data_IF_973020654332
#
_entry.id   IF_973020654332
#
_cell.length_a   1.000
_cell.length_b   1.000
_cell.length_c   1.000
_cell.angle_alpha   90.00
_cell.angle_beta   90.00
_cell.angle_gamma   90.00
#
_symmetry.space_group_name_H-M   'P 1'
#
loop_
_entity.id
_entity.type
_entity.pdbx_description
1 polymer ?
#
# COMPACT_ATOMS: atom_id res chain seq x y z
N UNK A 1 5.21 -19.89 40.41
CA UNK A 1 4.83 -20.65 38.68
C UNK A 1 3.55 -19.83 37.91
N UNK A 2 2.08 -20.15 38.55
CA UNK A 2 1.12 -19.69 38.07
C UNK A 2 1.34 -18.33 37.80
N UNK A 3 1.51 -17.33 38.88
CA UNK A 3 1.79 -15.73 38.45
C UNK A 3 2.55 -15.42 37.56
N UNK A 4 3.68 -15.62 37.18
CA UNK A 4 4.64 -15.78 36.11
C UNK A 4 3.77 -16.49 34.73
N UNK A 5 3.59 -17.07 34.27
CA UNK A 5 3.02 -17.33 32.96
C UNK A 5 1.92 -16.30 32.50
N UNK A 6 0.90 -16.10 33.63
CA UNK A 6 -0.32 -14.95 33.85
C UNK A 6 0.18 -14.01 33.54
N UNK A 7 1.55 -13.76 33.78
CA UNK A 7 1.96 -12.12 33.28
C UNK A 7 2.78 -12.20 31.98
N UNK A 8 3.56 -13.29 31.79
CA UNK A 8 3.84 -13.72 30.36
C UNK A 8 2.77 -13.80 29.34
N UNK A 9 1.38 -13.96 29.24
CA UNK A 9 0.68 -14.05 28.52
C UNK A 9 0.33 -12.98 28.04
N UNK A 10 -0.44 -12.12 29.22
CA UNK A 10 -0.73 -11.01 29.07
C UNK A 10 -0.03 -9.96 28.30
N UNK A 11 1.80 -10.12 28.73
CA UNK A 11 2.36 -9.23 28.12
C UNK A 11 2.08 -9.77 26.69
N UNK A 12 2.16 -10.92 26.43
CA UNK A 12 2.38 -11.20 24.87
C UNK A 12 0.55 -10.50 23.92
N UNK A 13 -0.42 -10.70 24.75
CA UNK A 13 -1.65 -9.96 24.12
C UNK A 13 -1.51 -8.99 24.08
N UNK A 14 -0.52 -7.68 24.42
CA UNK A 14 -0.79 -6.38 24.73
C UNK A 14 0.38 -6.53 23.98
N UNK A 15 1.44 -6.88 23.53
CA UNK A 15 2.07 -6.69 22.43
C UNK A 15 1.43 -6.86 21.14
N UNK A 16 0.91 -7.93 20.77
CA UNK A 16 -0.06 -7.83 19.64
C UNK A 16 -1.11 -7.32 19.03
N UNK A 17 -2.01 -6.47 20.53
CA UNK A 17 -2.59 -5.70 19.99
C UNK A 17 -2.09 -4.40 19.81
N UNK A 18 -1.32 -4.03 20.58
CA UNK A 18 -0.37 -3.30 20.16
C UNK A 18 0.34 -1.98 19.24
N UNK A 19 0.26 -3.71 18.52
CA UNK A 19 1.21 -3.81 16.74
C UNK A 19 -0.29 -3.63 16.28
N UNK A 20 -1.20 -3.53 16.10
CA UNK A 20 -2.25 -3.68 15.22
C UNK A 20 -2.10 -2.40 14.08
N UNK A 21 -1.96 -1.01 14.89
CA UNK A 21 -1.38 -0.02 14.11
C UNK A 21 -0.47 0.20 13.13
N UNK A 22 0.53 -1.18 12.96
CA UNK A 22 1.58 -1.36 12.30
C UNK A 22 1.80 -0.79 10.76
N UNK A 23 0.29 -1.29 10.65
CA UNK A 23 -0.02 -0.96 9.10
C UNK A 23 -0.12 0.55 8.36
N UNK A 24 -0.89 0.69 9.76
CA UNK A 24 -1.92 2.22 9.33
C UNK A 24 -0.88 3.58 8.91
N UNK A 25 0.48 3.34 9.15
CA UNK A 25 1.38 4.26 8.51
C UNK A 25 1.20 4.51 7.00
N UNK A 26 1.20 3.27 5.96
CA UNK A 26 1.20 3.00 4.73
C UNK A 26 -0.45 2.89 4.57
N UNK A 27 -1.51 2.31 4.96
CA UNK A 27 -2.77 2.29 4.87
C UNK A 27 -3.44 3.48 5.16
N UNK A 28 -3.31 4.33 5.78
CA UNK A 28 -4.67 5.18 5.99
C UNK A 28 -4.01 6.79 5.16
N UNK A 29 -2.92 6.78 4.68
CA UNK A 29 -2.33 8.19 3.65
C UNK A 29 -3.43 7.31 2.53
N UNK A 30 -3.34 6.31 1.96
CA UNK A 30 -3.66 5.75 0.70
C UNK A 30 -4.93 5.57 0.61
N UNK A 31 -5.74 4.96 1.79
CA UNK A 31 -7.25 5.00 1.85
C UNK A 31 -8.15 5.85 1.99
N UNK A 32 -7.63 6.85 2.50
CA UNK A 32 -8.13 8.11 2.74
C UNK A 32 -7.96 8.79 1.47
N UNK A 33 -6.91 8.64 0.76
CA UNK A 33 -6.49 9.97 -0.26
C UNK A 33 -7.65 9.26 -1.40
N UNK A 34 -7.80 7.68 -1.46
CA UNK A 34 -8.37 7.23 -2.28
C UNK A 34 -10.05 7.13 -2.45
N UNK A 35 -10.64 7.82 -1.02
CA UNK A 35 -11.92 7.37 -0.79
C UNK A 35 -12.01 9.08 -1.01
N UNK A 36 -11.41 9.85 -0.39
CA UNK A 36 -11.13 11.74 -0.23
C UNK A 36 -11.52 12.43 -1.64
N UNK A 37 -10.20 11.49 -2.33
CA UNK A 37 -10.12 12.22 -3.84
C UNK A 37 -10.33 11.28 -4.57
N UNK A 38 -9.82 10.34 -4.84
CA UNK A 38 -10.33 9.04 -6.01
C UNK A 38 -11.90 8.84 -6.04
N UNK A 39 -12.55 8.97 -4.97
CA UNK A 39 -14.23 8.42 -4.54
C UNK A 39 -14.39 7.09 -4.73
N UNK A 40 -13.69 6.40 -4.18
CA UNK A 40 -13.84 5.13 -3.72
C UNK A 40 -14.57 4.97 -2.63
N UNK A 41 -15.28 3.80 -2.66
CA UNK A 41 -16.27 3.50 -2.04
C UNK A 41 -15.63 2.93 -0.42
N UNK A 42 -16.04 3.85 0.81
CA UNK A 42 -15.02 2.85 1.79
C UNK A 42 -15.82 2.14 2.31
N UNK A 43 -17.10 1.37 2.45
CA UNK A 43 -17.53 0.10 2.61
C UNK A 43 -16.83 -0.67 1.76
N UNK A 44 -16.78 -1.18 0.79
CA UNK A 44 -16.00 -2.08 -0.03
C UNK A 44 -14.21 -2.39 0.39
N UNK A 45 -13.86 -0.94 0.24
CA UNK A 45 -12.32 -0.90 0.70
C UNK A 45 -12.47 -1.56 2.26
N UNK A 46 -12.56 -0.82 3.05
CA UNK A 46 -12.24 -1.32 4.66
C UNK A 46 -12.83 -2.89 4.27
N UNK A 47 -14.11 -3.12 3.97
CA UNK A 47 -14.88 -4.63 3.71
C UNK A 47 -13.38 -5.81 3.48
N UNK A 48 -12.75 -5.20 2.16
CA UNK A 48 -11.63 -6.13 1.43
C UNK A 48 -10.48 -6.32 2.65
N UNK A 49 -10.44 -5.60 2.77
CA UNK A 49 -9.19 -5.27 3.67
C UNK A 49 -9.27 -6.04 5.32
N UNK A 50 -10.44 -5.81 5.59
CA UNK A 50 -11.12 -6.50 6.99
C UNK A 50 -10.92 -8.21 6.55
N UNK A 51 -11.53 -8.90 5.46
CA UNK A 51 -11.49 -10.05 5.16
C UNK A 51 -10.04 -10.12 5.07
N UNK A 52 -9.66 -9.66 4.14
CA UNK A 52 -7.88 -10.31 3.53
C UNK A 52 -7.33 -10.50 4.51
N UNK A 53 -7.03 -9.35 5.72
CA UNK A 53 -6.71 -9.35 7.13
C UNK A 53 -6.75 -10.50 7.91
N UNK A 54 -8.00 -10.78 8.08
CA UNK A 54 -8.28 -11.56 8.71
C UNK A 54 -7.78 -13.08 8.24
N UNK A 55 -7.99 -13.34 6.78
CA UNK A 55 -7.62 -14.66 6.36
C UNK A 55 -6.14 -14.53 6.73
N UNK A 56 -5.35 -13.98 6.10
CA UNK A 56 -4.37 -14.05 6.52
C UNK A 56 -3.45 -13.96 7.65
N UNK A 57 -4.19 -13.50 8.80
CA UNK A 57 -3.69 -14.19 9.71
C UNK A 57 -3.65 -15.76 10.02
N UNK A 58 -5.04 -16.01 9.53
CA UNK A 58 -5.66 -17.35 10.09
C UNK A 58 -4.84 -18.20 9.12
N UNK A 59 -4.43 -18.23 8.56
CA UNK A 59 -3.16 -18.41 6.79
C UNK A 59 -1.68 -18.61 7.34
N UNK A 60 -1.47 -17.59 7.55
CA UNK A 60 0.16 -17.53 7.63
C UNK A 60 0.61 -17.83 9.56
N UNK A 61 -0.38 -17.49 10.21
CA UNK A 61 -0.21 -17.44 11.74
C UNK A 61 0.80 -16.62 12.53
N UNK A 62 1.09 -16.19 10.84
CA UNK A 62 2.60 -14.31 11.35
C UNK A 62 1.97 -13.62 11.46
N UNK A 63 2.19 -11.94 11.32
CA UNK A 63 2.34 -10.47 11.11
C UNK A 63 2.69 -10.51 9.84
N UNK A 64 1.87 -11.39 8.71
CA UNK A 64 2.10 -10.94 7.24
C UNK A 64 0.99 -9.87 6.88
N UNK A 65 1.37 -8.63 6.53
CA UNK A 65 0.62 -7.29 6.66
C UNK A 65 0.19 -7.55 5.67
N UNK A 66 -1.14 -6.69 5.08
CA UNK A 66 -2.20 -6.76 4.19
C UNK A 66 -2.29 -5.40 3.78
N UNK A 67 -1.61 -4.61 2.63
CA UNK A 67 -1.15 -3.55 1.92
C UNK A 67 -2.36 -2.92 1.33
N UNK A 68 -2.28 -1.87 0.89
CA UNK A 68 -2.79 -0.94 -0.51
C UNK A 68 -1.62 -1.22 -1.36
N UNK A 69 -1.79 -2.02 -2.90
CA UNK A 69 -1.37 -1.89 -3.71
C UNK A 69 -0.67 -0.52 -3.68
N UNK A 70 0.62 0.06 -3.55
CA UNK A 70 1.03 1.50 -3.61
C UNK A 70 1.07 2.00 -5.14
N UNK A 71 1.18 1.70 -6.28
CA UNK A 71 1.41 2.44 -7.71
C UNK A 71 -0.66 2.23 -7.59
N UNK A 72 -1.00 1.87 -7.63
CA UNK A 72 -2.09 1.82 -7.94
C UNK A 72 -3.22 2.94 -7.17
N UNK A 73 -2.58 2.97 -6.00
CA UNK A 73 -3.36 3.60 -5.25
C UNK A 73 -3.00 5.92 -5.12
N UNK A 74 -1.81 5.38 -5.76
CA UNK A 74 -0.93 6.52 -5.86
C UNK A 74 -1.93 7.02 -7.15
N UNK A 75 -1.95 5.96 -8.51
CA UNK A 75 -2.69 6.41 -9.88
C UNK A 75 -4.02 6.93 -9.29
N UNK A 76 -5.00 6.56 -8.60
CA UNK A 76 -5.86 6.54 -7.87
C UNK A 76 -5.97 7.92 -7.69
N UNK A 77 -5.56 8.13 -6.21
CA UNK A 77 -5.11 9.63 -6.16
C UNK A 77 -4.63 10.75 -6.77
N UNK A 78 -3.91 10.56 -7.99
CA UNK A 78 -3.43 11.45 -8.88
C UNK A 78 -4.24 11.95 -10.09
N UNK A 79 -5.51 11.20 -10.01
CA UNK A 79 -6.65 11.14 -10.58
C UNK A 79 -6.22 10.88 -12.18
N UNK A 80 -4.87 9.66 -12.49
CA UNK A 80 -4.73 8.91 -13.53
C UNK A 80 -5.79 8.11 -13.45
N UNK A 81 -6.36 7.12 -12.93
CA UNK A 81 -7.20 5.95 -12.57
C UNK A 81 -8.79 6.23 -11.76
N UNK A 82 -10.03 5.86 -12.35
CA UNK A 82 -10.94 5.87 -11.52
C UNK A 82 -11.49 4.66 -10.67
N UNK A 83 -11.98 4.55 -10.07
CA UNK A 83 -12.65 3.69 -8.79
C UNK A 83 -12.95 2.48 -10.03
N UNK A 84 -13.33 2.25 -11.03
CA UNK A 84 -14.09 1.55 -11.55
C UNK A 84 -12.69 0.63 -12.16
N UNK A 85 -11.39 1.52 -12.54
CA UNK A 85 -10.11 1.14 -13.16
C UNK A 85 -9.56 0.47 -12.54
N UNK A 86 -9.62 1.05 -10.90
CA UNK A 86 -8.72 -0.27 -9.39
C UNK A 86 -9.66 -0.92 -9.92
N UNK A 87 -10.63 -1.67 -9.45
CA UNK A 87 -11.41 -2.66 -9.14
C UNK A 87 -11.35 -3.78 -10.65
N UNK A 88 -11.47 -3.13 -11.68
CA UNK A 88 -10.25 -3.89 -13.08
C UNK A 88 -9.02 -4.48 -12.88
N UNK A 89 -8.35 -3.76 -12.23
CA UNK A 89 -6.68 -3.58 -11.75
C UNK A 89 -6.86 -5.03 -11.01
N UNK A 90 -7.57 -4.86 -9.86
CA UNK A 90 -7.64 -6.03 -8.84
C UNK A 90 -8.24 -7.43 -9.36
N UNK A 91 -9.49 -7.11 -10.12
CA UNK A 91 -9.38 -8.35 -11.15
C UNK A 91 -8.60 -9.31 -12.10
N UNK A 92 -7.68 -8.05 -12.56
CA UNK A 92 -6.89 -8.42 -13.40
C UNK A 92 -5.53 -9.23 -13.04
N UNK A 93 -5.09 -8.56 -11.14
CA UNK A 93 -3.78 -8.59 -10.48
C UNK A 93 -4.26 -10.22 -9.74
N UNK A 94 -5.63 -10.19 -9.31
CA UNK A 94 -6.21 -11.59 -8.97
C UNK A 94 -5.78 -12.76 -9.48
N UNK A 95 -6.28 -12.74 -10.97
CA UNK A 95 -6.07 -13.62 -11.77
C UNK A 95 -4.63 -14.09 -12.31
N UNK A 96 -4.00 -13.17 -12.40
CA UNK A 96 -2.41 -12.93 -12.71
C UNK A 96 -1.55 -13.96 -11.50
N UNK A 97 -1.76 -12.98 -10.16
CA UNK A 97 -0.78 -13.69 -9.17
C UNK A 97 -1.58 -15.02 -8.98
N UNK A 98 -3.15 -15.75 -9.22
CA UNK A 98 -3.15 -17.06 -8.95
C UNK A 98 -2.52 -17.92 -10.05
N UNK A 99 -2.36 -17.58 -11.44
CA UNK A 99 -1.65 -18.12 -12.23
C UNK A 99 0.00 -18.30 -11.71
N UNK A 100 0.06 -17.01 -11.43
CA UNK A 100 1.92 -16.71 -10.85
C UNK A 100 1.82 -18.24 -10.25
N UNK A 101 1.33 -17.87 -8.60
CA UNK A 101 1.53 -19.31 -7.81
C UNK A 101 1.84 -20.50 -8.33
N UNK A 102 1.12 -20.89 -9.26
CA UNK A 102 1.39 -22.43 -9.99
C UNK A 102 2.45 -22.80 -10.58
N UNK A 103 3.32 -21.94 -10.97
CA UNK A 103 4.38 -21.88 -11.86
C UNK A 103 5.78 -21.59 -11.17
N UNK A 104 6.61 -21.23 -12.32
CA UNK A 104 7.94 -20.76 -11.61
C UNK A 104 8.66 -19.29 -12.33
N UNK A 105 7.08 -18.70 -12.34
CA UNK A 105 7.85 -17.59 -13.69
C UNK A 105 7.93 -16.40 -12.69
N UNK A 106 7.49 -16.36 -11.43
CA UNK A 106 7.86 -15.16 -10.35
C UNK A 106 9.34 -14.55 -10.94
N UNK A 107 10.07 -15.50 -10.45
CA UNK A 107 11.53 -15.32 -10.47
C UNK A 107 11.89 -14.85 -11.98
N UNK A 108 11.66 -15.26 -13.53
CA UNK A 108 11.43 -14.87 -14.29
C UNK A 108 11.08 -13.78 -14.84
N UNK A 109 9.80 -13.32 -14.61
CA UNK A 109 9.31 -11.84 -14.79
C UNK A 109 9.82 -11.06 -14.03
N UNK A 110 10.61 -11.32 -12.67
CA UNK A 110 11.85 -10.20 -11.65
C UNK A 110 12.16 -9.44 -12.68
N UNK A 111 13.53 -10.37 -13.21
CA UNK A 111 14.81 -10.28 -14.41
C UNK A 111 14.71 -9.17 -15.70
N UNK A 112 13.11 -9.45 -15.83
CA UNK A 112 12.73 -9.01 -17.09
C UNK A 112 12.21 -6.82 -16.73
N UNK A 113 12.45 -6.64 -15.13
CA UNK A 113 11.80 -5.79 -14.87
C UNK A 113 13.25 -4.58 -14.28
N UNK A 114 14.02 -3.86 -14.69
CA UNK A 114 14.96 -3.04 -14.43
C UNK A 114 14.48 -2.54 -12.82
N UNK A 115 14.95 -2.09 -11.87
CA UNK A 115 14.74 -1.60 -10.67
C UNK A 115 14.91 -0.15 -10.87
N UNK A 116 15.69 0.12 -11.78
CA UNK A 116 15.40 1.71 -11.98
C UNK A 116 14.35 2.17 -13.01
N UNK A 117 13.67 2.07 -13.64
CA UNK A 117 12.40 2.04 -13.97
C UNK A 117 11.31 1.64 -12.99
N UNK A 118 11.48 0.68 -11.89
CA UNK A 118 10.33 0.99 -11.12
C UNK A 118 10.65 2.27 -9.88
N UNK A 119 12.03 2.93 -9.81
CA UNK A 119 12.27 4.11 -9.04
C UNK A 119 11.65 4.73 -9.74
N UNK A 120 12.20 5.17 -10.93
CA UNK A 120 11.29 6.27 -12.10
C UNK A 120 9.66 6.64 -12.10
N UNK A 121 9.10 5.31 -12.32
CA UNK A 121 7.90 5.05 -12.07
C UNK A 121 7.23 5.83 -10.25
N UNK A 122 8.38 5.12 -9.48
CA UNK A 122 7.94 5.46 -8.08
C UNK A 122 7.40 7.17 -7.80
N UNK A 123 8.78 7.75 -7.87
CA UNK A 123 9.27 8.72 -8.67
C UNK A 123 8.19 9.83 -9.27
N UNK A 124 8.08 9.31 -10.51
CA UNK A 124 6.97 10.22 -10.93
C UNK A 124 5.48 10.45 -10.24
N UNK A 125 5.50 8.54 -9.80
CA UNK A 125 3.78 9.16 -9.43
C UNK A 125 3.89 9.69 -7.77
N UNK A 126 5.05 10.07 -7.01
CA UNK A 126 4.87 10.41 -6.06
C UNK A 126 5.02 12.14 -6.73
N UNK A 127 5.40 12.60 -7.37
CA UNK A 127 5.73 13.91 -8.20
C UNK A 127 3.97 14.39 -8.28
N UNK A 128 3.45 13.15 -9.06
CA UNK A 128 2.32 13.49 -9.41
C UNK A 128 0.75 13.76 -8.12
N UNK A 129 1.64 13.01 -6.88
CA UNK A 129 0.55 13.08 -5.57
C UNK A 129 0.95 14.85 -5.00
N UNK A 130 2.30 14.63 -5.22
CA UNK A 130 3.03 16.38 -4.49
C UNK A 130 2.24 17.84 -5.57
N UNK A 131 2.06 17.18 -6.63
CA UNK A 131 1.20 18.39 -7.38
C UNK A 131 -0.47 18.52 -6.98
N UNK A 132 -0.77 17.61 -6.72
CA UNK A 132 -2.45 17.66 -6.25
C UNK A 132 -2.34 18.56 -4.94
N UNK A 133 -1.32 18.77 -4.27
CA UNK A 133 -1.69 19.58 -2.57
C UNK A 133 -1.70 20.84 -3.35
N UNK A 134 -1.75 21.47 -4.42
CA UNK A 134 -1.82 22.43 -5.07
C UNK A 134 -3.70 23.12 -5.12
N UNK A 135 -3.95 21.83 -5.58
CA UNK A 135 -5.71 21.77 -6.25
C UNK A 135 -6.08 21.61 -4.58
N UNK A 136 -5.98 21.57 -3.23
CA UNK A 136 -6.79 21.50 -2.12
C UNK A 136 -7.19 22.74 -1.77
N UNK A 137 -8.76 22.73 -1.96
CA UNK A 137 -9.52 24.03 -1.31
C UNK A 137 -8.88 24.63 0.18
N UNK A 138 -8.82 25.87 0.20
CA UNK A 138 -8.28 26.62 1.45
C UNK A 138 -6.92 26.08 2.24
N UNK A 139 -6.40 25.38 1.55
CA UNK A 139 -5.12 24.92 2.30
C UNK A 139 -4.31 26.43 3.11
N UNK A 140 -4.21 25.96 4.01
CA UNK A 140 -3.21 26.88 5.21
C UNK A 140 -1.54 25.58 5.08
N UNK A 141 -0.74 26.30 4.23
CA UNK A 141 0.39 26.19 4.46
C UNK A 141 1.14 25.92 5.70
N UNK A 142 1.29 26.77 6.24
CA UNK A 142 1.63 26.97 8.00
C UNK A 142 0.68 26.20 8.69
N UNK A 143 -0.32 25.42 8.72
CA UNK A 143 -1.05 24.90 9.38
C UNK A 143 -0.53 22.75 8.69
N UNK A 144 -0.41 22.66 7.74
CA UNK A 144 0.47 21.80 6.71
C UNK A 144 1.54 21.95 6.95
N UNK A 145 2.40 22.64 7.09
CA UNK A 145 3.91 22.28 8.20
C UNK A 145 3.68 22.16 9.39
N UNK A 146 2.91 22.52 10.28
CA UNK A 146 3.31 22.19 11.78
C UNK A 146 2.37 20.54 11.80
N UNK A 147 1.62 20.12 10.37
CA UNK A 147 1.29 18.84 10.70
C UNK A 147 2.36 17.83 10.11
N UNK A 148 2.76 18.21 9.68
CA UNK A 148 4.34 17.57 8.97
C UNK A 148 5.38 17.73 9.90
N UNK A 149 5.64 18.55 10.72
CA UNK A 149 6.67 18.47 11.71
C UNK A 149 6.11 17.86 12.61
N UNK A 150 4.74 17.52 13.22
CA UNK A 150 4.45 16.90 14.26
C UNK A 150 4.58 15.15 13.71
N UNK A 151 3.73 14.95 12.36
CA UNK A 151 4.23 13.41 12.11
C UNK A 151 5.62 13.24 11.87
N UNK A 152 6.70 14.48 11.47
CA UNK A 152 7.89 13.97 11.66
C UNK A 152 8.55 13.30 13.14
N UNK A 153 8.09 14.05 13.71
CA UNK A 153 8.37 13.95 15.16
C UNK A 153 8.20 12.54 15.84
N UNK A 154 6.51 12.25 15.52
CA UNK A 154 6.13 10.85 15.87
C UNK A 154 6.98 9.82 15.30
N UNK A 155 6.82 9.77 13.99
CA UNK A 155 8.16 8.67 13.10
C UNK A 155 8.91 8.93 13.50
N UNK A 156 9.93 9.59 14.31
CA UNK A 156 11.07 9.47 14.97
C UNK A 156 11.16 9.15 16.22
N UNK A 157 9.84 8.83 17.24
CA UNK A 157 9.56 8.62 18.59
C UNK A 157 9.24 6.98 18.75
N UNK A 158 9.31 6.22 19.81
CA UNK A 158 8.44 5.24 20.08
C UNK A 158 6.77 5.37 19.52
N UNK A 159 6.43 6.34 19.20
CA UNK A 159 4.94 6.50 19.08
C UNK A 159 4.69 6.24 17.16
N UNK A 160 5.82 5.90 16.46
CA UNK A 160 6.01 5.73 15.00
C UNK A 160 4.43 4.83 14.47
N UNK A 161 4.27 3.83 15.46
CA UNK A 161 2.81 3.12 14.71
C UNK A 161 2.11 4.15 14.58
N UNK A 162 1.67 4.84 15.56
CA UNK A 162 0.31 5.57 15.71
C UNK A 162 0.39 7.37 14.32
N UNK A 163 1.83 7.00 14.57
CA UNK A 163 2.06 8.78 13.42
C UNK A 163 0.78 8.75 12.41
N UNK A 164 0.47 8.47 12.12
CA UNK A 164 -0.51 9.04 10.87
C UNK A 164 -2.16 8.66 11.41
N UNK A 165 -2.33 8.25 12.51
CA UNK A 165 -3.67 8.14 12.71
C UNK A 165 -3.41 9.45 14.09
N UNK A 166 -2.19 9.49 14.72
CA UNK A 166 -2.44 10.85 15.66
C UNK A 166 -2.67 11.89 14.73
N UNK A 167 -1.60 12.21 14.01
CA UNK A 167 -1.67 13.71 12.74
C UNK A 167 -2.78 14.05 11.74
N UNK A 168 -3.54 12.98 11.75
CA UNK A 168 -5.21 12.79 11.54
C UNK A 168 -5.95 13.36 12.11
N UNK A 169 -5.88 12.87 13.70
CA UNK A 169 -6.68 13.65 14.57
C UNK A 169 -6.12 14.59 15.29
N UNK A 170 -5.19 15.00 15.45
CA UNK A 170 -4.73 16.18 15.65
C UNK A 170 -5.28 17.10 14.25
N UNK A 171 -4.90 17.48 13.59
CA UNK A 171 -5.19 18.32 12.04
C UNK A 171 -6.94 17.93 11.93
N UNK A 172 -7.45 16.90 12.21
CA UNK A 172 -9.26 17.21 12.55
C UNK A 172 -9.43 17.67 13.92
N UNK A 173 -8.95 17.92 14.88
CA UNK A 173 -9.00 18.54 16.02
C UNK A 173 -8.84 19.90 15.52
N UNK A 174 -7.96 20.65 14.85
CA UNK A 174 -7.38 22.17 14.72
C UNK A 174 -8.38 22.79 13.84
N UNK A 175 -8.60 21.90 12.94
CA UNK A 175 -9.31 22.15 11.16
C UNK A 175 -10.18 21.77 11.06
N UNK A 176 -10.82 20.68 11.21
CA UNK A 176 -11.78 19.92 10.72
C UNK A 176 -13.58 20.86 10.95
N UNK A 177 -14.33 20.93 10.54
CA UNK A 177 -15.88 21.20 10.60
C UNK A 177 -16.68 20.05 10.70
N UNK A 178 -17.18 20.09 12.25
CA UNK A 178 -17.91 19.27 12.65
C UNK A 178 -19.80 19.47 12.51
N UNK A 179 -19.67 20.89 11.63
CA UNK A 179 -21.02 21.45 12.01
C UNK A 179 -22.42 20.60 11.08
N UNK A 180 -21.55 19.74 10.30
CA UNK A 180 -22.39 18.77 9.41
C UNK A 180 -22.93 17.60 10.14
N UNK A 181 -22.33 17.08 11.10
CA UNK A 181 -22.15 15.86 11.75
C UNK A 181 -23.62 16.12 12.26
N UNK A 182 -24.42 16.16 12.11
CA UNK A 182 -25.76 16.03 13.00
C UNK A 182 -26.29 14.88 13.97
N UNK A 183 -26.07 13.76 13.21
CA UNK A 183 -26.18 12.27 14.05
C UNK A 183 -24.95 11.55 13.73
N UNK A 184 -24.58 10.43 14.09
CA UNK A 184 -23.62 9.28 14.19
C UNK A 184 -24.64 8.25 13.98
N UNK A 185 -25.41 8.03 12.78
CA UNK A 185 -26.36 6.63 12.58
C UNK A 185 -25.31 5.11 12.29
N UNK A 186 -25.12 4.53 13.28
CA UNK A 186 -24.71 3.20 13.41
C UNK A 186 -25.52 2.12 12.79
N UNK A 187 -25.57 1.73 11.50
CA UNK A 187 -26.28 0.80 10.67
C UNK A 187 -25.40 -0.20 10.55
N UNK A 188 -26.29 -1.11 9.64
CA UNK A 188 -25.65 -2.41 9.06
C UNK A 188 -25.46 -2.00 7.23
N UNK A 189 -23.82 -2.09 6.92
CA UNK A 189 -23.89 -1.51 5.77
C UNK A 189 -23.31 -3.06 5.03
N UNK A 190 -23.53 -3.40 3.72
CA UNK A 190 -22.60 -3.73 2.66
C UNK A 190 -22.21 -3.33 1.82
N UNK A 191 -21.25 -3.62 1.22
CA UNK A 191 -20.25 -3.52 -0.02
C UNK A 191 -21.29 -3.66 -1.30
N UNK A 192 -21.50 -2.80 -2.21
CA UNK A 192 -21.98 -3.20 -3.72
C UNK A 192 -20.98 -3.77 -3.95
N UNK A 193 -21.84 -4.78 -5.22
CA UNK A 193 -20.99 -5.21 -6.05
C UNK A 193 -20.94 -4.64 -7.41
N UNK A 194 -19.59 -4.53 -8.11
CA UNK A 194 -18.76 -3.78 -8.45
C UNK A 194 -18.28 -4.81 -9.93
N UNK A 195 -18.62 -5.01 -10.71
CA UNK A 195 -17.90 -5.98 -11.75
C UNK A 195 -17.77 -5.05 -13.03
N UNK A 196 -16.53 -4.98 -13.13
CA UNK A 196 -15.30 -3.84 -14.03
C UNK A 196 -15.82 -4.24 -15.30
N UNK A 197 -15.82 -3.30 -16.30
CA UNK A 197 -16.23 -3.15 -17.55
C UNK A 197 -15.33 -3.47 -18.76
N UNK A 198 -15.58 -4.09 -19.66
CA UNK A 198 -13.97 -4.56 -20.59
C UNK A 198 -13.81 -3.36 -21.05
N UNK A 199 -14.17 -2.02 -21.31
CA UNK A 199 -13.47 -1.10 -21.52
C UNK A 199 -12.42 -0.81 -19.74
N UNK A 200 -12.52 -0.76 -18.79
CA UNK A 200 -11.99 -0.68 -17.42
C UNK A 200 -10.90 -1.37 -17.59
N UNK A 201 -11.43 -2.59 -17.73
CA UNK A 201 -10.15 -3.89 -17.99
C UNK A 201 -9.45 -3.15 -19.27
N UNK A 202 -9.61 -2.65 -20.03
CA UNK A 202 -8.40 -2.30 -21.30
C UNK A 202 -7.94 -1.09 -20.77
N UNK A 203 -8.20 -0.10 -19.79
CA UNK A 203 -7.84 1.14 -19.54
C UNK A 203 -6.84 0.47 -17.85
N UNK A 204 -7.41 -0.66 -17.38
CA UNK A 204 -6.46 -0.95 -16.21
C UNK A 204 -5.02 -1.65 -16.74
N UNK A 205 -5.60 -2.56 -18.00
CA UNK A 205 -4.08 -2.87 -18.37
C UNK A 205 -3.21 -1.84 -19.18
N UNK A 206 -3.63 -0.75 -19.41
CA UNK A 206 -2.76 0.16 -20.43
C UNK A 206 -2.20 1.41 -18.92
N UNK A 207 -2.96 1.28 -18.46
CA UNK A 207 -2.43 2.68 -16.90
C UNK A 207 -1.57 2.11 -15.27
N UNK A 208 -2.23 1.00 -15.03
CA UNK A 208 -2.31 0.33 -13.79
C UNK A 208 -1.44 -0.73 -13.59
N UNK A 209 -2.33 -2.06 -14.13
CA UNK A 209 -2.06 -3.47 -14.15
C UNK A 209 -0.38 -3.68 -14.09
N UNK A 210 -0.04 -3.53 -15.37
CA UNK A 210 1.81 -3.84 -15.57
C UNK A 210 2.76 -3.16 -14.55
N UNK A 211 2.16 -1.29 -14.88
CA UNK A 211 3.31 -0.55 -13.56
C UNK A 211 3.47 -1.55 -12.00
N UNK A 212 1.80 -1.74 -11.59
CA UNK A 212 1.61 -2.75 -10.54
C UNK A 212 1.77 -3.95 -10.61
N UNK A 213 2.36 -4.55 -11.40
CA UNK A 213 2.53 -6.32 -11.49
C UNK A 213 4.08 -6.34 -11.35
N UNK A 214 4.86 -5.06 -11.93
CA UNK A 214 6.26 -5.38 -11.59
C UNK A 214 6.53 -4.57 -10.20
N UNK A 215 5.84 -3.66 -9.76
CA UNK A 215 6.25 -3.29 -8.10
C UNK A 215 5.68 -4.75 -7.18
N UNK A 216 4.85 -5.65 -7.36
CA UNK A 216 4.11 -6.47 -6.98
C UNK A 216 5.31 -7.47 -6.77
N UNK A 217 5.39 -8.22 -7.75
CA UNK A 217 6.70 -9.01 -8.09
C UNK A 217 7.62 -8.80 -7.29
N UNK A 218 7.95 -7.75 -7.02
CA UNK A 218 9.14 -7.22 -5.76
C UNK A 218 9.39 -7.50 -4.55
N UNK A 219 8.66 -6.05 -4.40
CA UNK A 219 8.21 -6.12 -2.87
C UNK A 219 7.06 -6.73 -2.27
N UNK A 220 6.44 -7.48 -2.69
CA UNK A 220 4.99 -8.49 -2.09
C UNK A 220 5.19 -9.45 -2.61
N UNK A 221 6.12 -10.11 -2.83
CA UNK A 221 6.48 -11.21 -3.28
C UNK A 221 7.83 -11.54 -2.74
N UNK A 222 8.61 -11.28 -3.23
CA UNK A 222 10.31 -11.60 -3.08
C UNK A 222 10.79 -10.78 -1.91
N UNK A 223 10.81 -9.46 -1.95
CA UNK A 223 11.34 -9.09 -0.47
C UNK A 223 10.37 -9.82 0.59
N UNK A 224 9.27 -9.69 0.61
CA UNK A 224 8.47 -9.93 1.41
C UNK A 224 8.59 -11.42 2.23
N UNK A 225 8.74 -12.35 0.92
CA UNK A 225 9.00 -13.73 1.13
C UNK A 225 10.41 -13.62 2.11
N UNK A 226 11.54 -13.23 1.24
CA UNK A 226 12.75 -12.69 2.25
C UNK A 226 12.63 -12.37 3.59
N UNK A 227 12.35 -11.50 3.69
CA UNK A 227 12.31 -10.96 5.28
C UNK A 227 11.00 -11.37 6.13
N UNK A 228 10.42 -12.35 6.09
CA UNK A 228 9.35 -13.22 6.66
C UNK A 228 10.26 -14.65 6.82
N UNK A 229 10.84 -14.93 6.52
CA UNK A 229 11.62 -16.05 6.28
C UNK A 229 12.73 -15.72 7.02
N UNK A 230 13.86 -14.89 7.31
CA UNK A 230 14.61 -14.24 7.75
C UNK A 230 14.08 -14.01 9.28
N UNK A 231 12.45 -13.42 9.79
CA UNK A 231 12.25 -13.42 10.79
C UNK A 231 11.36 -14.46 11.40
N UNK A 232 10.79 -15.71 10.46
CA UNK A 232 10.17 -16.66 11.12
C UNK A 232 11.02 -17.93 10.27
N UNK A 233 12.17 -18.51 10.93
CA UNK A 233 12.77 -19.26 9.84
C UNK A 233 12.06 -20.82 10.10
N UNK A 234 11.51 -20.65 11.06
CA UNK A 234 10.35 -22.23 11.56
C UNK A 234 9.40 -22.32 10.19
N UNK A 235 8.90 -21.37 9.89
CA UNK A 235 8.12 -21.37 8.90
C UNK A 235 8.49 -21.01 7.39
N UNK A 236 9.65 -21.14 7.23
CA UNK A 236 10.28 -20.32 5.85
C UNK A 236 9.79 -21.22 4.46
N UNK A 237 8.93 -22.65 4.52
CA UNK A 237 8.26 -23.72 3.35
C UNK A 237 7.13 -22.83 3.13
N UNK A 238 6.15 -22.37 4.45
CA UNK A 238 4.64 -21.99 4.33
C UNK A 238 5.08 -20.17 3.84
N UNK A 239 6.01 -19.43 4.09
CA UNK A 239 6.39 -18.12 4.01
C UNK A 239 6.86 -17.88 2.47
N UNK A 240 6.63 -18.20 1.54
CA UNK A 240 7.09 -18.47 -0.16
C UNK A 240 6.74 -17.45 -0.38
N UNK A 241 7.12 -17.02 -1.58
CA UNK A 241 6.56 -15.32 -2.92
C UNK A 241 5.28 -16.61 -3.65
N UNK A 242 5.28 -17.83 -3.87
CA UNK A 242 4.09 -18.99 -4.21
C UNK A 242 3.02 -18.53 -3.67
N UNK A 243 3.09 -18.55 -2.35
CA UNK A 243 2.09 -18.40 -1.32
C UNK A 243 1.27 -17.04 -1.02
N UNK A 244 2.19 -16.15 -0.57
CA UNK A 244 2.28 -14.75 -1.22
C UNK A 244 0.96 -14.25 -2.67
N UNK A 245 1.56 -14.34 -3.75
CA UNK A 245 0.83 -14.39 -4.58
C UNK A 245 -0.48 -15.18 -4.88
N UNK A 246 -0.48 -16.42 -4.80
CA UNK A 246 -1.48 -17.06 -4.69
C UNK A 246 -2.58 -16.32 -3.15
N UNK A 247 -2.35 -16.28 -1.93
CA UNK A 247 -3.38 -15.68 -1.44
C UNK A 247 -3.69 -14.08 -1.54
N UNK A 248 -2.65 -13.51 -1.88
CA UNK A 248 -3.13 -11.80 -2.67
C UNK A 248 -3.89 -12.09 -3.73
N UNK A 249 -3.75 -13.13 -4.50
CA UNK A 249 -4.43 -13.45 -6.21
C UNK A 249 -5.59 -13.59 -5.81
N UNK A 250 -5.81 -14.68 -5.01
CA UNK A 250 -7.54 -15.38 -4.69
C UNK A 250 -8.29 -13.89 -3.55
N UNK A 251 -7.68 -13.19 -2.61
CA UNK A 251 -8.01 -12.39 -2.48
C UNK A 251 -8.76 -10.97 -3.15
N UNK A 252 -8.18 -10.57 -4.57
CA UNK A 252 -7.92 -9.44 -5.29
C UNK A 252 -9.18 -10.28 -6.23
N UNK A 253 -8.81 -11.40 -6.77
CA UNK A 253 -10.11 -11.86 -7.81
C UNK A 253 -11.47 -11.78 -6.80
N UNK A 254 -12.00 -12.31 -5.70
CA UNK A 254 -12.79 -12.48 -4.85
C UNK A 254 -13.51 -11.33 -4.42
N UNK A 255 -12.18 -10.17 -3.90
CA UNK A 255 -12.84 -8.74 -3.25
C UNK A 255 -13.25 -7.46 -4.15
N UNK A 256 -12.23 -7.63 -5.07
CA UNK A 256 -12.49 -6.56 -6.33
C UNK A 256 -13.71 -6.49 -6.66
N UNK A 257 -14.47 -7.51 -6.93
CA UNK A 257 -15.77 -7.29 -7.32
C UNK A 257 -16.82 -6.44 -6.33
N UNK A 258 -16.55 -6.52 -4.70
CA UNK A 258 -17.35 -6.15 -4.14
C UNK A 258 -16.95 -4.59 -3.74
N UNK A 259 -15.87 -3.67 -4.69
CA UNK A 259 -15.23 -2.98 -4.11
C UNK A 259 -13.87 -2.78 -3.09
N UNK A 260 -13.39 -3.93 -3.06
CA UNK A 260 -11.91 -3.52 -2.23
C UNK A 260 -11.06 -3.18 -3.87
N UNK A 261 -10.31 -2.23 -2.67
CA UNK A 261 -8.91 -1.57 -3.77
C UNK A 261 -7.67 -2.81 -4.22
N UNK A 262 -7.02 -2.84 -4.63
CA UNK A 262 -5.99 -4.04 -4.91
C UNK A 262 -5.03 -3.99 -4.08
N UNK A 263 -4.91 -5.10 -3.28
CA UNK A 263 -4.11 -5.29 -2.16
C UNK A 263 -3.17 -6.33 -2.30
N UNK A 264 -2.36 -6.33 -1.33
CA UNK A 264 -0.65 -6.74 -1.73
C UNK A 264 -0.17 -7.02 -0.47
N UNK A 265 0.55 -8.20 0.23
CA UNK A 265 1.55 -8.76 1.08
C UNK A 265 2.51 -7.14 1.09
N UNK A 266 3.30 -7.09 2.02
CA UNK A 266 4.50 -5.90 1.88
C UNK A 266 5.73 -6.00 2.45
N UNK A 267 6.91 -6.40 2.40
CA UNK A 267 7.80 -6.38 2.95
C UNK A 267 8.13 -4.74 4.77
N UNK A 268 7.48 -3.84 3.83
CA UNK A 268 7.54 -2.79 4.71
C UNK A 268 6.82 -2.75 6.13
N UNK A 269 5.45 -3.00 6.15
CA UNK A 269 4.49 -3.46 7.07
C UNK A 269 5.05 -4.68 7.67
N UNK A 270 5.62 -5.89 7.16
CA UNK A 270 5.74 -6.88 7.61
C UNK A 270 7.14 -6.55 8.78
N UNK A 271 7.72 -5.74 8.28
CA UNK A 271 9.13 -5.06 9.74
C UNK A 271 8.42 -4.18 10.05
N UNK A 272 7.16 -3.32 10.56
CA UNK A 272 6.71 -2.43 11.12
C UNK A 272 5.94 -3.43 12.39
N UNK A 273 5.29 -4.25 11.97
CA UNK A 273 4.53 -5.52 12.84
C UNK A 273 5.80 -6.12 13.57
N UNK A 274 6.93 -6.82 13.29
CA UNK A 274 7.86 -7.72 14.01
C UNK A 274 8.60 -6.41 14.69
N UNK A 275 8.91 -5.02 14.45
CA UNK A 275 9.74 -4.23 14.70
C UNK A 275 8.52 -3.14 16.24
N UNK A 276 7.10 -3.63 16.13
CA UNK A 276 6.77 -3.44 17.39
C UNK A 276 6.53 -5.08 18.26
N UNK A 277 7.30 -6.00 18.28
CA UNK A 277 6.88 -7.13 18.56
C UNK A 277 6.32 -8.04 18.59
N UNK A 278 5.18 -8.08 17.15
CA UNK A 278 4.58 -8.83 16.89
C UNK A 278 5.20 -10.20 16.54
N UNK A 279 4.86 -11.51 16.99
CA UNK A 279 4.97 -12.54 16.34
C UNK A 279 3.69 -13.46 15.89
N UNK A 280 2.46 -13.40 15.98
CA UNK A 280 1.38 -14.16 15.40
C UNK A 280 0.72 -13.18 14.33
N UNK A 281 -0.67 -13.68 13.88
CA UNK A 281 -1.29 -13.33 13.23
C UNK A 281 -2.38 -12.26 13.76
N UNK A 282 -2.76 -12.09 15.10
CA UNK A 282 -3.25 -11.20 16.10
C UNK A 282 -3.13 -9.99 15.51
N UNK A 283 -2.22 -9.85 15.32
CA UNK A 283 -2.02 -7.68 15.51
C UNK A 283 -2.73 -7.53 13.73
N UNK A 284 -2.46 -8.32 12.96
CA UNK A 284 -2.82 -7.99 12.05
C UNK A 284 -4.17 -8.68 11.70
N UNK A 285 -5.27 -9.58 12.70
CA UNK A 285 -6.59 -10.13 12.87
C UNK A 285 -7.42 -8.91 13.13
N UNK A 286 -6.59 -8.10 14.22
CA UNK A 286 -7.44 -7.62 15.05
C UNK A 286 -7.02 -5.57 13.99
N UNK A 287 -6.53 -6.00 13.52
CA UNK A 287 -6.82 -4.74 12.11
C UNK A 287 -7.47 -4.90 11.48
N UNK A 288 -7.79 -5.96 10.64
CA UNK A 288 -8.92 -6.56 10.37
C UNK A 288 -10.30 -7.08 10.69
N UNK A 289 -10.40 -6.99 11.75
CA UNK A 289 -11.26 -6.39 13.00
C UNK A 289 -12.13 -5.22 12.25
N UNK A 290 -11.13 -4.34 12.87
CA UNK A 290 -11.57 -3.21 12.92
C UNK A 290 -11.97 -2.45 11.78
N UNK A 291 -11.28 -2.53 10.68
CA UNK A 291 -11.46 -2.42 9.00
C UNK A 291 -13.03 -2.85 8.99
N UNK A 292 -13.27 -4.18 9.38
CA UNK A 292 -14.39 -4.77 9.11
C UNK A 292 -15.88 -4.47 10.04
N UNK A 293 -15.31 -3.97 11.04
CA UNK A 293 -16.01 -3.18 12.04
C UNK A 293 -16.19 -1.46 11.33
N UNK A 294 -15.42 -0.84 11.11
CA UNK A 294 -15.83 -0.03 10.46
C UNK A 294 -16.82 0.53 8.86
N UNK A 295 -16.62 -0.71 8.26
CA UNK A 295 -17.14 -0.92 6.90
C UNK A 295 -18.42 -1.49 7.30
N UNK A 296 -18.85 -2.26 7.84
CA UNK A 296 -20.20 -2.75 8.21
C UNK A 296 -21.24 -1.76 9.20
N UNK A 297 -20.55 -0.95 10.18
CA UNK A 297 -20.65 -0.29 11.34
C UNK A 297 -21.43 0.94 10.63
N UNK A 298 -20.03 1.40 10.76
CA UNK A 298 -20.34 2.76 9.94
C UNK A 298 -20.17 3.39 8.54
N UNK A 299 -20.43 2.68 7.60
CA UNK A 299 -20.60 2.66 5.96
C UNK A 299 -20.58 3.60 5.40
N UNK A 300 -21.69 4.72 4.80
CA UNK A 300 -21.88 6.01 4.38
C UNK A 300 -21.52 6.78 5.34
N UNK A 301 -21.70 6.67 6.72
CA UNK A 301 -21.10 7.79 7.86
C UNK A 301 -19.07 8.10 7.81
N UNK A 302 -18.72 6.54 7.22
CA UNK A 302 -16.94 6.55 7.00
C UNK A 302 -17.01 8.00 5.54
N UNK A 303 -18.00 8.06 4.47
CA UNK A 303 -17.63 9.26 3.53
C UNK A 303 -17.88 10.37 4.51
N UNK A 304 -18.80 10.32 5.46
CA UNK A 304 -19.18 11.88 5.84
C UNK A 304 -18.44 12.33 6.79
N UNK A 305 -17.32 11.59 7.81
CA UNK A 305 -16.65 11.86 8.21
C UNK A 305 -15.55 12.08 7.68
N UNK A 306 -14.82 11.41 6.48
CA UNK A 306 -14.05 11.61 5.81
C UNK A 306 -14.13 13.02 4.67
N UNK A 307 -15.40 13.32 4.53
CA UNK A 307 -15.34 14.85 4.40
C UNK A 307 -15.50 15.89 5.16
N UNK A 308 -15.52 15.64 6.54
CA UNK A 308 -15.05 16.81 6.94
C UNK A 308 -13.40 16.57 7.61
N UNK A 309 -12.89 15.85 6.85
CA UNK A 309 -10.93 16.06 6.42
C UNK A 309 -10.86 17.23 5.94
N UNK A 310 -9.98 18.14 6.66
CA UNK A 310 -9.35 19.42 6.23
C UNK A 310 -8.48 19.02 5.56
N UNK A 311 -8.21 19.73 4.82
CA UNK A 311 -7.50 19.90 3.25
C UNK A 311 -5.81 19.87 4.31
N UNK A 312 -5.19 20.68 5.61
CA UNK A 312 -3.99 20.31 5.39
C UNK A 312 -3.40 18.64 5.88
N UNK A 313 -4.89 17.99 6.65
CA UNK A 313 -4.48 16.37 6.82
C UNK A 313 -4.39 15.86 5.49
N UNK A 314 -5.34 15.93 4.80
CA UNK A 314 -5.01 15.64 3.36
C UNK A 314 -3.15 15.96 2.57
N UNK A 315 -2.97 17.08 2.57
CA UNK A 315 -1.82 17.56 1.72
C UNK A 315 -1.01 16.79 2.65
N UNK A 316 -0.82 16.75 4.46
CA UNK A 316 -0.04 15.60 5.21
C UNK A 316 0.04 14.36 4.56
N UNK A 317 -1.09 13.92 4.41
CA UNK A 317 -0.51 12.41 3.29
C UNK A 317 -0.43 12.18 2.42
N UNK A 318 -0.78 13.65 1.71
CA UNK A 318 -0.07 12.52 -0.19
C UNK A 318 1.17 13.09 0.10
N UNK A 319 1.68 14.13 1.02
CA UNK A 319 3.45 14.32 1.22
C UNK A 319 3.42 13.02 1.65
N UNK A 320 3.14 11.99 2.62
CA UNK A 320 3.86 11.29 3.37
C UNK A 320 3.68 10.06 2.29
N UNK A 321 2.15 9.63 1.40
CA UNK A 321 2.59 8.76 0.27
C UNK A 321 3.03 8.89 -0.53
N UNK A 322 3.66 10.08 -0.72
CA UNK A 322 4.94 10.47 -1.85
C UNK A 322 5.91 9.87 -1.36
N UNK A 323 6.24 10.12 -0.20
CA UNK A 323 7.46 9.83 0.34
C UNK A 323 7.89 8.67 0.52
N UNK A 324 6.77 7.72 0.96
CA UNK A 324 6.67 6.44 1.08
C UNK A 324 6.76 5.35 -0.26
N UNK A 325 6.06 5.88 -1.06
CA UNK A 325 6.10 6.23 -2.70
C UNK A 325 7.38 5.66 -2.85
N UNK A 326 8.13 6.98 -3.05
CA UNK A 326 9.57 7.23 -3.62
C UNK A 326 11.15 6.20 -3.20
N UNK A 327 10.82 6.28 -1.76
CA UNK A 327 11.71 6.00 -0.93
C UNK A 327 12.86 6.32 -1.56
N UNK A 328 13.50 7.57 -0.34
CA UNK A 328 14.02 8.66 -1.30
C UNK A 328 15.52 8.18 -0.61
N UNK A 329 15.45 7.63 0.57
CA UNK A 329 16.86 7.25 1.10
C UNK A 329 17.42 5.93 0.11
N UNK A 330 16.84 4.59 -0.37
CA UNK A 330 17.06 3.80 -1.26
C UNK A 330 17.82 4.72 -2.35
N UNK A 331 16.78 5.38 -3.02
CA UNK A 331 17.27 6.12 -4.67
C UNK A 331 18.95 7.63 -3.93
N UNK A 332 19.15 7.62 -3.22
CA UNK A 332 20.01 8.19 -2.74
C UNK A 332 21.06 7.27 -2.41
N UNK A 333 21.41 5.69 -2.27
CA UNK A 333 22.29 5.08 -1.97
C UNK A 333 22.33 4.37 -3.67
N UNK A 334 21.69 4.25 -4.60
CA UNK A 334 22.33 3.96 -6.12
C UNK A 334 23.28 4.57 -6.73
N UNK A 335 24.07 3.63 -7.44
CA UNK A 335 25.26 4.58 -8.39
C UNK A 335 25.04 5.73 -9.24
N UNK A 336 25.50 6.59 -9.23
CA UNK A 336 25.36 8.11 -10.09
C UNK A 336 24.83 7.87 -10.88
N UNK A 337 25.39 6.86 -11.69
CA UNK A 337 24.46 6.73 -13.82
C UNK A 337 22.96 5.97 -13.36
N UNK A 338 23.01 5.29 -12.33
CA UNK A 338 21.44 4.63 -12.11
C UNK A 338 20.84 5.85 -11.63
N UNK A 339 20.71 6.83 -11.05
CA UNK A 339 20.36 7.84 -11.42
C UNK A 339 19.91 8.86 -12.47
N UNK A 340 21.17 9.13 -12.78
CA UNK A 340 20.65 9.77 -14.46
C UNK A 340 19.86 9.19 -14.84
N UNK A 341 19.33 7.43 -15.28
CA UNK A 341 18.39 6.84 -15.76
C UNK A 341 17.12 7.05 -15.32
N UNK A 342 17.27 7.06 -13.84
CA UNK A 342 15.48 7.06 -13.13
C UNK A 342 15.21 8.61 -13.18
N UNK A 343 16.43 9.53 -13.18
CA UNK A 343 15.67 10.86 -13.82
C UNK A 343 15.07 10.95 -15.33
N UNK A 344 15.31 10.30 -15.88
CA UNK A 344 14.88 10.01 -17.49
C UNK A 344 13.58 9.26 -17.38
N UNK A 345 14.00 8.11 -16.46
CA UNK A 345 12.57 7.34 -16.66
C UNK A 345 11.03 8.07 -15.69
N UNK A 346 11.60 8.83 -14.97
CA UNK A 346 10.91 9.77 -14.63
C UNK A 346 9.82 11.14 -15.52
N UNK A 347 11.15 11.36 -16.31
CA UNK A 347 10.41 12.44 -16.90
C UNK A 347 9.40 11.63 -18.22
N UNK A 348 9.76 10.23 -18.59
CA UNK A 348 9.37 9.36 -19.44
C UNK A 348 7.52 9.22 -18.83
N UNK A 349 7.91 8.74 -17.63
CA UNK A 349 6.41 8.60 -17.32
C UNK A 349 5.53 9.49 -16.97
N UNK A 350 6.31 11.02 -16.69
CA UNK A 350 5.49 12.11 -16.39
C UNK A 350 4.46 12.33 -17.92
N UNK A 351 5.45 12.26 -18.85
CA UNK A 351 5.26 12.77 -20.30
C UNK A 351 4.59 11.77 -21.01
N UNK A 352 4.57 10.64 -20.95
CA UNK A 352 4.15 9.74 -21.91
C UNK A 352 3.26 8.62 -21.09
N UNK A 353 3.35 8.54 -20.01
CA UNK A 353 2.84 7.47 -18.74
C UNK A 353 3.49 6.26 -18.74
N UNK A 354 3.10 5.70 -17.15
CA UNK A 354 3.52 5.03 -16.78
C UNK A 354 3.83 3.26 -17.61
N UNK A 355 2.91 3.17 -18.88
CA UNK A 355 3.25 1.74 -19.30
C UNK A 355 4.40 2.12 -20.41
N UNK A 356 4.33 3.21 -21.14
CA UNK A 356 5.66 3.76 -22.23
C UNK A 356 6.48 3.37 -21.67
N UNK A 357 6.87 4.10 -20.38
CA UNK A 357 7.50 4.33 -19.72
C UNK A 357 8.80 3.27 -19.05
N UNK A 358 7.70 2.48 -18.56
CA UNK A 358 7.73 0.86 -17.85
C UNK A 358 8.56 -0.02 -19.23
N UNK A 359 7.83 0.16 -20.14
CA UNK A 359 8.41 -1.02 -21.34
C UNK A 359 9.50 -0.19 -22.32
N UNK A 360 9.91 1.16 -22.36
CA UNK A 360 10.96 2.11 -22.40
C UNK A 360 12.35 1.44 -21.68
N UNK A 361 12.08 1.47 -20.56
CA UNK A 361 12.89 1.19 -19.35
C UNK A 361 13.40 -0.38 -19.97
N UNK A 362 12.54 -1.26 -19.82
CA UNK A 362 12.54 -3.08 -20.08
C UNK A 362 13.78 -2.74 -21.52
N UNK A 363 13.24 -2.10 -22.40
CA UNK A 363 13.82 -1.94 -23.88
C UNK A 363 15.44 -1.98 -23.49
N UNK A 364 15.30 -0.54 -22.50
CA UNK A 364 17.30 0.21 -22.55
C UNK A 364 17.78 -0.97 -21.73
N UNK A 365 17.12 -1.74 -20.78
CA UNK A 365 18.09 -2.79 -20.15
C UNK A 365 17.84 -3.79 -20.66
N UNK A 366 17.31 -4.14 -21.97
CA UNK A 366 17.77 -5.51 -22.86
C UNK A 366 18.50 -4.99 -23.65
N UNK A 367 18.47 -3.78 -24.39
CA UNK A 367 19.79 -3.11 -25.32
C UNK A 367 21.45 -3.04 -24.03
N UNK A 368 21.34 -3.12 -23.09
CA UNK A 368 22.26 -2.39 -21.98
C UNK A 368 22.58 -3.78 -21.79
N UNK A 369 22.01 -5.12 -21.38
CA UNK A 369 22.36 -6.28 -21.52
C UNK A 369 23.31 -7.30 -22.52
N UNK A 370 22.77 -6.71 -23.67
CA UNK A 370 23.27 -7.38 -24.94
C UNK A 370 24.54 -6.93 -25.81
N UNK A 371 25.38 -5.54 -24.77
CA UNK A 371 25.92 -4.89 -25.52
C UNK A 371 27.14 -4.51 -24.60
N UNK A 372 26.67 -4.46 -23.13
CA UNK A 372 27.66 -4.60 -21.83
C UNK A 372 26.89 -5.94 -21.28
N UNK A 373 26.88 -6.99 -21.46
CA UNK A 373 27.17 -8.17 -20.78
C UNK A 373 27.89 -8.36 -19.67
N UNK A 374 27.07 -8.34 -18.48
CA UNK A 374 28.10 -8.37 -16.77
C UNK A 374 29.23 -9.31 -17.56
N UNK A 375 30.86 -8.60 -17.22
CA UNK A 375 31.76 -8.69 -16.63
C UNK A 375 31.85 -8.72 -15.37
N UNK A 376 31.66 -9.44 -14.34
CA UNK A 376 32.26 -9.96 -12.87
C UNK A 376 31.77 -8.25 -12.49
N UNK A 377 30.76 -8.28 -11.61
CA UNK A 377 30.13 -7.63 -10.35
C UNK A 377 29.36 -8.58 -9.72
N UNK A 378 29.84 -8.46 -8.35
CA UNK A 378 29.08 -9.46 -7.35
C UNK A 378 28.05 -9.71 -7.30
N UNK A 379 27.18 -10.77 -7.12
CA UNK A 379 26.10 -10.64 -7.10
C UNK A 379 25.02 -10.20 -5.60
N UNK A 380 24.86 -8.87 -5.17
CA UNK A 380 24.80 -7.99 -4.03
C UNK A 380 24.08 -6.68 -4.78
N UNK A 381 24.21 -6.68 -6.15
CA UNK A 381 23.32 -5.38 -6.57
C UNK A 381 22.13 -5.40 -6.70
#
# INVERSE_FOLDING_TARGET
MKKSVGSMVLKHWLTEISAAPADLGTFLPLSLGLVAIAGMDPVGLLFGFGIFAIATALIYRRPIPVQPMKAVAAMGIAGLAGPEVLIATGCLMGLTLILLSQTNAIGWLKRLVPNTALFGLRVALAISLLTMIRDLPGLSYIGLAGLLAILIVLLRSQLKALASVTTVLVGWTIFGDVSGIETLEIGFHWPVILLPTLTAMGSALETTFLPQLALTLTNALILTAVIAQDYFPDDRNHLTERNFALSSGVANFVLAPIGAMPMCHGAGGLAAYHGLGSKTGWSVAVFGFACLGGALLLGDQVVTILRTLPSEVLGVLLVYAAWVLADPVKIANVRSACQVIIVFMVGATLLAGPLTALIAGIAIELARARWFPYSNISTSD
#
